data_IF_974182776046
#
_entry.id   IF_974182776046
#
_cell.length_a   1.000
_cell.length_b   1.000
_cell.length_c   1.000
_cell.angle_alpha   90.00
_cell.angle_beta   90.00
_cell.angle_gamma   90.00
#
_symmetry.space_group_name_H-M   'P 1'
#
loop_
_entity.id
_entity.type
_entity.pdbx_description
1 polymer ?
#
# COMPACT_ATOMS: atom_id res chain seq x y z
N UNK A 1 2.47 1.72 -0.30
CA UNK A 1 3.32 0.62 -1.16
C UNK A 1 2.86 -0.37 -2.20
N UNK A 2 3.25 -0.57 -2.66
CA UNK A 2 3.09 -0.57 -4.41
C UNK A 2 3.29 -2.70 -4.58
N UNK A 3 1.65 -3.25 -4.73
CA UNK A 3 1.85 -4.87 -4.39
C UNK A 3 1.01 -5.30 -5.96
N UNK A 4 1.60 -6.31 -6.35
CA UNK A 4 0.79 -7.16 -7.34
C UNK A 4 -0.21 -7.99 -6.91
N UNK A 5 -1.22 -8.84 -7.57
CA UNK A 5 -2.38 -9.58 -7.48
C UNK A 5 -2.02 -10.36 -6.74
N UNK A 6 -1.02 -11.07 -6.56
CA UNK A 6 -0.41 -12.27 -5.88
C UNK A 6 0.25 -11.96 -4.70
N UNK A 7 0.70 -10.67 -3.97
CA UNK A 7 1.08 -10.56 -2.73
C UNK A 7 -0.28 -9.42 -2.02
N UNK A 8 -1.16 -9.25 -3.30
CA UNK A 8 -2.17 -7.88 -2.58
C UNK A 8 -2.46 -8.69 -0.75
N UNK A 9 -3.35 -9.78 -0.76
CA UNK A 9 -3.52 -11.03 0.18
C UNK A 9 -2.74 -10.87 1.55
N UNK A 10 -1.58 -10.96 1.08
CA UNK A 10 -0.50 -10.81 2.88
C UNK A 10 -0.24 -9.66 2.59
N UNK A 11 -0.06 -8.65 1.86
CA UNK A 11 0.37 -7.04 2.04
C UNK A 11 -1.12 -6.65 2.89
N UNK A 12 -2.44 -7.22 3.02
CA UNK A 12 -3.39 -6.98 3.79
C UNK A 12 -3.47 -7.41 4.92
N UNK A 13 -3.25 -8.53 5.11
CA UNK A 13 -2.95 -9.31 6.45
C UNK A 13 -2.01 -8.08 7.44
N UNK A 14 -1.11 -7.50 7.00
CA UNK A 14 -0.36 -6.66 7.74
C UNK A 14 -0.69 -5.22 7.86
N UNK A 15 -2.32 -5.26 7.55
CA UNK A 15 -2.40 -3.59 7.40
C UNK A 15 -3.42 -3.90 8.44
N UNK A 16 -3.47 -2.57 9.02
CA UNK A 16 -5.24 -2.40 10.09
C UNK A 16 -6.17 -1.42 9.64
N UNK A 17 -6.11 -0.67 8.53
CA UNK A 17 -7.06 -0.34 8.07
C UNK A 17 -5.62 0.03 6.60
N UNK A 18 -6.17 -0.68 5.59
CA UNK A 18 -6.18 -0.76 4.35
C UNK A 18 -6.89 0.20 3.34
N UNK A 19 -6.52 1.56 2.91
CA UNK A 19 -7.05 1.84 1.91
C UNK A 19 -5.98 1.60 0.59
N UNK A 20 -6.91 1.38 -0.28
CA UNK A 20 -6.39 0.05 -1.47
C UNK A 20 -7.21 1.12 -3.10
N UNK A 21 -6.03 1.78 -3.83
CA UNK A 21 -6.60 1.75 -4.78
C UNK A 21 -5.77 1.10 -6.37
N UNK A 22 -6.56 0.92 -7.12
CA UNK A 22 -5.76 0.31 -8.66
C UNK A 22 -4.99 1.39 -8.71
N UNK A 23 -3.73 0.81 -9.73
CA UNK A 23 -3.08 1.50 -10.70
C UNK A 23 -3.46 1.40 -12.02
N UNK A 24 -3.69 2.75 -12.59
CA UNK A 24 -3.85 2.96 -13.98
C UNK A 24 -2.61 1.95 -14.77
N UNK A 25 -3.03 1.42 -15.96
CA UNK A 25 -2.18 0.68 -16.85
C UNK A 25 -0.86 1.10 -17.41
N UNK A 26 -1.12 2.35 -17.73
CA UNK A 26 0.28 3.30 -18.32
C UNK A 26 1.34 3.23 -17.16
N UNK A 27 1.25 3.30 -15.48
CA UNK A 27 1.68 3.65 -14.58
C UNK A 27 2.59 1.99 -14.53
N UNK A 28 4.14 1.82 -14.66
CA UNK A 28 4.55 0.47 -14.61
C UNK A 28 5.39 0.66 -13.55
N UNK A 29 4.74 0.57 -12.21
CA UNK A 29 5.31 0.38 -10.93
C UNK A 29 5.45 -1.37 -10.75
N UNK A 30 6.26 -1.48 -9.72
CA UNK A 30 7.15 -2.92 -9.46
C UNK A 30 5.93 -3.47 -7.88
N UNK A 31 5.63 -4.27 -7.76
CA UNK A 31 5.24 -4.63 -6.93
C UNK A 31 7.10 -4.68 -5.39
N UNK A 32 6.88 -4.65 -4.27
CA UNK A 32 7.82 -4.18 -3.42
C UNK A 32 8.29 -5.79 -3.10
N UNK A 33 7.55 -6.85 -3.27
CA UNK A 33 7.81 -8.18 -2.90
C UNK A 33 8.41 -8.66 -3.71
N UNK A 34 7.91 -8.88 -5.02
CA UNK A 34 8.32 -10.05 -6.13
C UNK A 34 8.74 -8.94 -7.63
N UNK A 35 9.10 -8.03 -7.48
CA UNK A 35 9.18 -6.86 -8.69
C UNK A 35 8.50 -7.10 -9.52
N UNK A 36 7.87 -8.07 -9.93
CA UNK A 36 6.65 -7.83 -10.62
C UNK A 36 5.42 -6.46 -10.94
N UNK A 37 5.01 -6.32 -12.06
CA UNK A 37 3.92 -5.40 -12.46
C UNK A 37 2.63 -5.37 -10.69
N UNK A 38 2.83 -4.11 -10.41
CA UNK A 38 2.24 -4.13 -9.61
C UNK A 38 0.73 -3.38 -10.13
N UNK A 39 -0.20 -4.18 -9.40
CA UNK A 39 -1.60 -3.37 -9.38
C UNK A 39 -2.51 -2.82 -8.28
N UNK A 40 -2.06 -3.07 -7.74
CA UNK A 40 -2.52 -1.95 -6.45
C UNK A 40 -1.53 -1.16 -5.84
N UNK A 41 -2.08 -0.14 -5.22
CA UNK A 41 -1.42 0.72 -4.26
C UNK A 41 -2.04 1.10 -3.28
N UNK A 42 -1.38 0.44 -1.99
CA UNK A 42 -1.77 0.11 -0.46
C UNK A 42 -1.66 1.54 0.32
N UNK A 43 -2.46 1.94 0.67
CA UNK A 43 -1.70 3.26 1.45
C UNK A 43 -2.06 2.70 2.96
N UNK A 44 -1.06 2.53 3.53
CA UNK A 44 -1.01 2.29 5.09
C UNK A 44 -1.31 3.26 5.61
N UNK A 45 -2.68 3.38 6.00
CA UNK A 45 -3.03 4.20 7.52
C UNK A 45 -1.98 3.89 8.55
N UNK A 46 -0.97 3.88 8.24
CA UNK A 46 -0.18 4.03 10.01
C UNK A 46 -0.35 5.23 10.44
N UNK A 47 -1.62 5.26 11.80
CA UNK A 47 -2.02 5.83 12.76
C UNK A 47 -0.71 6.98 13.02
N UNK A 48 -0.82 8.02 11.81
CA UNK A 48 -0.50 9.35 12.68
C UNK A 48 -0.63 9.76 13.69
N UNK A 49 -1.74 9.12 14.38
CA UNK A 49 -1.98 9.94 15.99
C UNK A 49 -0.75 10.39 16.13
N UNK A 50 0.18 9.54 16.28
CA UNK A 50 1.92 10.21 17.26
C UNK A 50 2.11 11.53 16.10
N UNK A 51 1.67 11.96 15.28
CA UNK A 51 2.46 13.53 14.71
C UNK A 51 1.48 14.70 15.00
N UNK A 52 0.10 14.56 14.99
CA UNK A 52 -0.70 15.34 15.20
C UNK A 52 -0.49 16.08 16.84
N UNK A 53 0.20 15.15 17.58
CA UNK A 53 0.41 15.71 18.69
C UNK A 53 1.70 16.18 18.87
N UNK A 54 2.55 16.63 17.95
CA UNK A 54 3.85 17.37 18.30
C UNK A 54 3.52 18.62 17.52
N UNK A 55 2.33 19.07 16.88
CA UNK A 55 2.17 20.22 16.68
C UNK A 55 0.53 21.20 17.09
N UNK A 56 0.56 20.93 18.49
CA UNK A 56 0.58 21.95 19.59
C UNK A 56 1.35 22.12 20.83
#
# INVERSE_FOLDING_TARGET
MFVCSNHVKDALKHMYVPHIKLIPEEESYRCHLCKNKAKYKLFQYCYQRNQTKKAI
#
